data_IF_785123510678
#
_entry.id   IF_785123510678
#
_cell.length_a   1.000
_cell.length_b   1.000
_cell.length_c   1.000
_cell.angle_alpha   90.00
_cell.angle_beta   90.00
_cell.angle_gamma   90.00
#
_symmetry.space_group_name_H-M   'P 1'
#
loop_
_entity.id
_entity.type
_entity.pdbx_description
1 polymer ?
#
# COMPACT_ATOMS: atom_id res chain seq x y z
N UNK A 1 8.48 9.09 -1.61
CA UNK A 1 9.25 10.60 -0.80
C UNK A 1 10.04 10.64 -1.55
N UNK A 2 11.51 9.78 -2.81
CA UNK A 2 12.15 10.08 -3.09
C UNK A 2 11.45 11.01 -4.41
N UNK A 3 10.43 10.59 -5.47
CA UNK A 3 9.87 10.97 -6.05
C UNK A 3 9.41 12.33 -5.93
N UNK A 4 8.45 12.45 -4.98
CA UNK A 4 8.01 14.20 -4.51
C UNK A 4 9.34 15.55 -3.86
N UNK A 5 10.36 14.56 -3.83
CA UNK A 5 11.36 15.21 -3.33
C UNK A 5 12.01 15.19 -4.70
N UNK A 6 12.53 14.90 -6.32
CA UNK A 6 12.86 15.24 -7.31
C UNK A 6 12.21 16.41 -7.99
N UNK A 7 10.67 16.35 -7.61
CA UNK A 7 9.57 17.07 -8.05
C UNK A 7 9.51 18.47 -7.70
N UNK A 8 9.73 18.43 -6.03
CA UNK A 8 10.11 19.81 -5.61
C UNK A 8 11.68 20.45 -6.01
N UNK A 9 12.31 19.78 -6.05
CA UNK A 9 13.83 19.87 -6.69
C UNK A 9 13.85 20.34 -7.64
N UNK A 10 12.90 20.18 -8.34
CA UNK A 10 13.00 20.39 -10.28
C UNK A 10 11.78 22.22 -9.93
N UNK A 11 10.62 21.83 -9.71
CA UNK A 11 9.49 22.27 -9.87
C UNK A 11 8.82 22.98 -8.70
N UNK A 12 9.49 22.88 -7.33
CA UNK A 12 8.65 23.48 -6.30
C UNK A 12 9.18 25.04 -6.16
N UNK A 13 8.38 25.75 -5.35
CA UNK A 13 9.13 26.78 -5.20
C UNK A 13 9.77 27.05 -4.15
N UNK A 14 11.07 27.78 -4.01
CA UNK A 14 11.98 27.75 -3.39
C UNK A 14 12.40 29.24 -2.90
N UNK A 15 13.55 28.88 -1.67
CA UNK A 15 13.59 30.13 -1.29
C UNK A 15 15.29 30.28 -1.07
N UNK A 16 16.12 31.40 -1.15
CA UNK A 16 17.25 31.50 -1.80
C UNK A 16 18.02 32.39 -0.26
N UNK A 17 18.81 31.98 0.44
CA UNK A 17 19.94 33.31 1.56
C UNK A 17 20.00 34.21 0.48
N UNK A 18 20.53 35.48 1.09
CA UNK A 18 21.24 36.41 0.34
C UNK A 18 22.47 36.15 -0.14
N UNK A 19 23.16 34.83 0.13
CA UNK A 19 24.23 34.44 -1.00
C UNK A 19 23.78 33.80 -2.11
N UNK A 20 22.81 33.25 -2.22
CA UNK A 20 22.27 32.64 -3.38
C UNK A 20 22.00 31.15 -2.98
N UNK A 21 22.32 30.77 -2.04
CA UNK A 21 22.32 29.49 -1.93
C UNK A 21 20.72 28.73 -1.80
N UNK A 22 20.28 27.87 -2.10
CA UNK A 22 18.84 27.37 -1.51
C UNK A 22 18.41 27.06 -0.17
N UNK A 23 17.59 27.90 0.40
CA UNK A 23 17.41 27.05 1.61
C UNK A 23 16.24 25.86 1.85
N UNK A 24 16.55 24.77 2.84
CA UNK A 24 15.77 23.81 3.53
C UNK A 24 14.24 24.24 3.00
N UNK A 25 13.36 23.00 2.72
CA UNK A 25 12.06 23.16 2.51
C UNK A 25 11.45 23.28 4.16
N UNK A 26 10.47 24.33 4.24
CA UNK A 26 9.93 23.64 5.55
C UNK A 26 9.35 22.57 6.07
N UNK A 27 8.88 22.29 7.64
CA UNK A 27 8.88 20.91 7.81
C UNK A 27 7.78 20.30 8.03
N UNK A 28 6.73 21.49 7.49
CA UNK A 28 5.66 21.11 7.27
C UNK A 28 5.61 20.08 5.50
N UNK A 29 6.20 20.51 4.61
CA UNK A 29 6.61 20.19 3.05
C UNK A 29 6.76 18.64 3.32
N UNK A 30 7.81 18.62 4.45
CA UNK A 30 8.44 17.53 4.20
C UNK A 30 7.76 16.45 4.85
N UNK A 31 6.82 17.18 6.11
CA UNK A 31 5.67 16.36 6.39
C UNK A 31 4.97 15.43 5.03
N UNK A 32 4.46 16.65 4.42
CA UNK A 32 3.13 16.01 3.63
C UNK A 32 4.28 15.04 2.50
N UNK A 33 4.82 15.49 2.09
CA UNK A 33 5.80 14.20 1.60
C UNK A 33 5.97 13.06 2.11
N UNK A 34 5.60 12.47 3.42
CA UNK A 34 5.73 11.23 3.96
C UNK A 34 4.31 11.48 4.07
N UNK A 35 3.53 11.71 4.25
CA UNK A 35 2.04 11.43 4.38
C UNK A 35 1.63 10.91 3.02
N UNK A 36 1.96 11.51 1.58
CA UNK A 36 2.15 11.06 0.46
C UNK A 36 2.36 10.00 0.27
N UNK A 37 3.78 9.17 0.24
CA UNK A 37 4.54 8.68 0.07
C UNK A 37 3.70 7.50 1.13
N UNK A 38 3.39 7.58 2.17
CA UNK A 38 2.39 6.35 3.15
C UNK A 38 1.14 5.80 2.47
N UNK A 39 0.46 7.04 1.72
CA UNK A 39 -0.84 6.98 1.05
C UNK A 39 -0.54 5.85 -0.18
N UNK A 40 0.75 6.11 -0.97
CA UNK A 40 0.57 5.67 -2.39
C UNK A 40 0.90 4.36 -1.51
N UNK A 41 1.59 3.89 -1.11
CA UNK A 41 1.93 2.55 -0.76
C UNK A 41 0.30 1.96 -0.18
N UNK A 42 -0.35 2.01 0.74
CA UNK A 42 -1.63 2.10 1.06
C UNK A 42 -2.30 1.80 -0.12
N UNK A 43 -2.27 2.93 -0.78
CA UNK A 43 -3.34 2.75 -2.22
C UNK A 43 -2.71 1.17 -3.21
N UNK A 44 -1.63 0.61 -3.09
CA UNK A 44 -1.15 -0.18 -3.80
C UNK A 44 -1.40 -1.38 -3.53
N UNK A 45 -1.05 -1.36 -1.92
CA UNK A 45 -1.48 -2.82 -0.98
C UNK A 45 -2.76 -3.13 -0.83
N UNK A 46 -3.77 -2.23 -1.08
CA UNK A 46 -5.44 -2.25 -1.12
C UNK A 46 -5.85 -2.41 -2.62
N UNK A 47 -5.08 -2.26 -3.18
CA UNK A 47 -5.44 -2.86 -4.82
C UNK A 47 -5.01 -4.16 -4.92
N UNK A 48 -3.75 -4.40 -4.83
CA UNK A 48 -2.91 -5.84 -4.30
C UNK A 48 -3.52 -6.99 -3.47
N UNK A 49 -4.37 -6.32 -2.76
CA UNK A 49 -4.91 -7.46 -1.58
C UNK A 49 -6.59 -7.81 -2.09
N UNK A 50 -6.94 -6.92 -3.06
CA UNK A 50 -8.21 -7.07 -3.84
C UNK A 50 -8.18 -7.68 -5.20
N UNK A 51 -7.23 -7.19 -5.63
CA UNK A 51 -6.82 -8.26 -6.32
C UNK A 51 -6.59 -10.35 -6.22
N UNK A 52 -5.95 -10.28 -5.15
CA UNK A 52 -5.89 -11.32 -4.20
C UNK A 52 -6.47 -12.17 -3.78
N UNK A 53 -7.89 -11.38 -2.97
CA UNK A 53 -9.10 -11.66 -2.50
C UNK A 53 -9.67 -11.91 -4.11
N UNK A 54 -9.89 -10.90 -4.87
CA UNK A 54 -10.84 -11.76 -6.19
C UNK A 54 -10.87 -12.60 -6.87
N UNK A 55 -9.63 -13.43 -6.66
CA UNK A 55 -9.13 -15.03 -7.08
C UNK A 55 -8.83 -15.84 -6.60
N UNK A 56 -9.97 -15.87 -5.33
CA UNK A 56 -9.94 -16.72 -4.32
C UNK A 56 -10.86 -17.33 -4.03
N UNK A 57 -11.91 -16.79 -4.86
CA UNK A 57 -13.70 -17.57 -5.19
C UNK A 57 -14.06 -17.39 -6.50
N UNK A 58 -13.18 -18.49 -6.95
CA UNK A 58 -13.78 -19.11 -8.45
C UNK A 58 -14.63 -20.57 -7.58
N UNK A 59 -15.53 -20.59 -6.80
CA UNK A 59 -16.26 -21.57 -6.16
C UNK A 59 -15.82 -22.68 -7.42
N UNK A 60 -14.85 -23.59 -7.55
CA UNK A 60 -14.72 -25.03 -8.26
C UNK A 60 -16.30 -25.58 -7.45
N UNK A 61 -16.76 -25.95 -8.35
CA UNK A 61 -18.10 -26.77 -8.21
C UNK A 61 -17.74 -28.18 -8.20
N UNK A 62 -17.43 -28.43 -6.42
CA UNK A 62 -17.89 -29.64 -5.70
C UNK A 62 -17.98 -29.79 -4.64
N UNK A 63 -19.07 -30.47 -4.45
CA UNK A 63 -19.66 -30.62 -2.92
C UNK A 63 -19.47 -32.48 -2.94
N UNK A 64 -18.69 -32.62 -2.50
CA UNK A 64 -18.23 -34.27 -2.15
C UNK A 64 -18.93 -34.44 -0.87
N UNK A 65 -19.93 -35.03 -0.78
CA UNK A 65 -20.93 -35.26 0.56
C UNK A 65 -20.70 -36.66 0.39
N UNK A 66 -20.01 -37.21 1.45
CA UNK A 66 -19.57 -38.40 1.78
C UNK A 66 -18.40 -39.53 1.74
N UNK A 67 -18.32 -40.31 2.22
CA UNK A 67 -18.79 -41.40 3.28
C UNK A 67 -18.62 -41.45 4.97
N UNK A 68 -19.78 -41.90 5.09
CA UNK A 68 -20.16 -43.31 6.09
C UNK A 68 -18.81 -43.06 7.61
N UNK A 69 -19.67 -42.55 8.77
CA UNK A 69 -19.31 -42.72 9.86
C UNK A 69 -18.92 -44.27 10.14
N UNK A 70 -17.51 -44.27 10.49
CA UNK A 70 -16.97 -45.62 11.04
C UNK A 70 -16.60 -45.96 12.50
N UNK A 71 -18.06 -46.65 12.86
CA UNK A 71 -16.89 -47.31 14.13
C UNK A 71 -17.22 -46.74 15.20
N UNK A 72 -18.21 -46.96 16.65
CA UNK A 72 -17.93 -46.97 17.59
C UNK A 72 -18.76 -48.12 18.22
N UNK A 73 -18.14 -49.47 18.73
CA UNK A 73 -18.39 -50.75 19.20
C UNK A 73 -17.58 -50.37 20.05
N UNK A 74 -18.01 -50.10 21.83
CA UNK A 74 -17.42 -49.67 22.80
C UNK A 74 -19.07 -50.50 23.83
N UNK A 75 -19.17 -51.39 23.85
CA UNK A 75 -19.61 -52.18 25.29
C UNK A 75 -19.64 -53.94 25.23
#
# INVERSE_FOLDING_TARGET
>A
MREQWKEWMGNGQKSYTAGGRMRAPSLSLLCQFVINAWCKVKMETDEESSRKRSTSTALDGTGDDGPSDSDEERA
#
